data_IF_998699800967
#
_entry.id   IF_998699800967
#
_cell.length_a   1.000
_cell.length_b   1.000
_cell.length_c   1.000
_cell.angle_alpha   90.00
_cell.angle_beta   90.00
_cell.angle_gamma   90.00
#
_symmetry.space_group_name_H-M   'P 1'
#
loop_
_entity.id
_entity.type
_entity.pdbx_description
1 polymer ?
#
# COMPACT_ATOMS: atom_id res chain seq x y z
N UNK A 1 -2.98 -24.75 -6.40
CA UNK A 1 -2.48 -24.17 -8.34
C UNK A 1 -4.26 -23.84 -8.38
N UNK A 2 -4.74 -24.63 -8.36
CA UNK A 2 -6.01 -24.48 -9.31
C UNK A 2 -7.07 -23.69 -9.12
N UNK A 3 -6.74 -23.81 -7.10
CA UNK A 3 -8.67 -22.74 -6.12
C UNK A 3 -7.61 -21.27 -6.65
N UNK A 4 -6.34 -20.84 -6.64
CA UNK A 4 -6.14 -19.58 -7.34
C UNK A 4 -6.37 -19.18 -8.31
N UNK A 5 -5.87 -20.37 -9.86
CA UNK A 5 -6.79 -19.85 -11.00
C UNK A 5 -8.27 -19.48 -11.13
N UNK A 6 -8.93 -19.99 -10.07
CA UNK A 6 -10.28 -19.87 -10.32
C UNK A 6 -10.74 -18.44 -9.80
N UNK A 7 -10.02 -18.33 -8.60
CA UNK A 7 -10.70 -16.66 -8.17
C UNK A 7 -9.72 -16.19 -9.39
N UNK A 8 -8.78 -15.51 -9.92
CA UNK A 8 -7.82 -14.68 -10.96
C UNK A 8 -9.45 -14.76 -11.97
N UNK A 9 -9.91 -16.33 -12.31
CA UNK A 9 -10.96 -16.12 -13.60
C UNK A 9 -12.26 -15.46 -13.05
N UNK A 10 -12.52 -15.26 -11.48
CA UNK A 10 -13.47 -14.52 -11.02
C UNK A 10 -13.23 -13.31 -10.83
N UNK A 11 -12.11 -12.77 -10.41
CA UNK A 11 -11.94 -11.58 -10.10
C UNK A 11 -11.78 -10.42 -11.84
N UNK A 12 -11.71 -11.83 -12.83
CA UNK A 12 -11.63 -11.25 -14.24
C UNK A 12 -13.09 -11.29 -15.38
N UNK A 13 -13.98 -11.28 -14.13
CA UNK A 13 -15.97 -11.51 -14.58
C UNK A 13 -16.30 -10.04 -13.79
N UNK A 14 -15.80 -9.66 -12.67
CA UNK A 14 -16.18 -9.03 -11.72
C UNK A 14 -15.58 -7.54 -12.03
N UNK A 15 -14.42 -7.76 -12.43
CA UNK A 15 -13.32 -6.52 -12.60
C UNK A 15 -13.17 -6.43 -14.20
N UNK A 16 -12.71 -4.92 -14.44
CA UNK A 16 -12.21 -5.02 -15.53
C UNK A 16 -11.34 -5.74 -15.78
N UNK A 17 -11.27 -6.72 -16.96
CA UNK A 17 -9.69 -7.73 -17.69
C UNK A 17 -8.82 -7.39 -17.90
N UNK A 18 -8.46 -5.91 -18.22
CA UNK A 18 -7.10 -5.52 -18.29
C UNK A 18 -6.41 -5.15 -17.09
N UNK A 19 -7.69 -4.67 -15.99
CA UNK A 19 -6.42 -4.82 -14.50
C UNK A 19 -6.47 -5.85 -13.77
N UNK A 20 -7.56 -6.58 -13.97
CA UNK A 20 -7.41 -8.16 -13.39
C UNK A 20 -6.13 -8.79 -13.98
N UNK A 21 -5.56 -8.26 -15.33
CA UNK A 21 -4.66 -9.54 -16.26
C UNK A 21 -3.09 -9.05 -15.35
N UNK A 22 -3.33 -6.95 -15.33
CA UNK A 22 -1.95 -6.67 -14.97
C UNK A 22 -1.87 -6.84 -13.41
N UNK A 23 -2.76 -7.30 -12.49
CA UNK A 23 -2.45 -7.68 -11.18
C UNK A 23 -2.36 -9.19 -10.79
N UNK A 24 -2.62 -10.07 -11.81
CA UNK A 24 -2.17 -11.18 -11.67
C UNK A 24 -0.93 -11.44 -12.23
N UNK A 25 -0.17 -10.39 -13.80
CA UNK A 25 1.06 -10.62 -14.03
C UNK A 25 1.80 -9.70 -13.03
N UNK A 26 1.48 -8.64 -12.21
CA UNK A 26 2.29 -8.78 -11.21
C UNK A 26 2.36 -9.54 -9.81
N UNK A 27 1.51 -10.38 -9.46
CA UNK A 27 1.81 -11.21 -8.84
C UNK A 27 2.72 -12.37 -9.34
N UNK A 28 2.53 -12.81 -10.71
CA UNK A 28 3.18 -13.86 -11.13
C UNK A 28 4.86 -13.27 -11.11
N UNK A 29 5.21 -12.11 -11.68
CA UNK A 29 5.83 -11.90 -11.93
C UNK A 29 6.96 -10.35 -11.44
N UNK A 30 6.61 -9.74 -10.15
CA UNK A 30 6.75 -8.70 -9.63
C UNK A 30 7.75 -9.18 -8.28
N UNK A 31 8.25 -8.52 -8.00
CA UNK A 31 9.36 -8.67 -6.49
C UNK A 31 8.27 -8.33 -5.39
N UNK A 32 8.64 -9.08 -4.30
CA UNK A 32 8.45 -9.34 -3.55
C UNK A 32 8.15 -7.61 -2.14
N UNK A 33 8.78 -6.41 -3.07
CA UNK A 33 8.44 -4.98 -2.51
C UNK A 33 7.25 -4.60 -3.16
N UNK A 34 7.59 -4.71 -4.44
CA UNK A 34 6.18 -4.26 -5.19
C UNK A 34 4.63 -4.95 -4.56
N UNK A 35 4.67 -5.84 -4.35
CA UNK A 35 3.34 -6.75 -3.50
C UNK A 35 3.32 -6.53 -2.03
N UNK A 36 3.71 -6.23 -1.68
CA UNK A 36 3.81 -5.58 -0.48
C UNK A 36 3.17 -3.74 -0.05
N UNK A 37 2.11 -3.56 0.76
CA UNK A 37 1.33 -2.43 0.49
C UNK A 37 1.06 -1.48 -0.85
N UNK A 38 0.92 -2.07 -1.90
CA UNK A 38 0.15 -1.93 -3.41
C UNK A 38 -0.75 -0.80 -3.22
N UNK A 39 0.15 0.33 -3.29
CA UNK A 39 -0.91 1.82 -2.83
C UNK A 39 -1.90 1.59 -4.68
N UNK A 40 -3.03 1.92 -4.92
CA UNK A 40 -3.81 1.81 -6.20
C UNK A 40 -3.73 2.78 -7.34
N UNK A 41 -3.36 3.86 -6.65
CA UNK A 41 -2.92 4.92 -7.75
C UNK A 41 -1.68 5.07 -8.11
N UNK A 42 -1.00 4.62 -7.25
CA UNK A 42 0.63 4.19 -7.98
C UNK A 42 0.31 3.12 -8.93
N UNK A 43 0.05 1.98 -8.89
CA UNK A 43 -0.32 0.99 -9.56
C UNK A 43 -1.11 1.28 -10.76
N UNK A 44 -1.73 2.12 -10.77
CA UNK A 44 -2.30 2.68 -12.21
C UNK A 44 -1.59 3.69 -12.57
N UNK A 45 -0.69 4.38 -11.85
CA UNK A 45 -0.24 5.46 -12.92
C UNK A 45 0.93 4.96 -13.88
N UNK A 46 1.61 3.66 -12.63
CA UNK A 46 2.89 2.98 -13.58
C UNK A 46 2.33 2.27 -14.48
N UNK A 47 1.19 1.49 -14.91
CA UNK A 47 0.58 0.80 -15.78
C UNK A 47 -0.39 1.75 -16.83
N UNK A 48 -0.70 2.87 -16.63
CA UNK A 48 -1.14 3.86 -17.65
C UNK A 48 -2.62 3.17 -17.62
N UNK A 49 -3.42 2.79 -16.55
CA UNK A 49 -4.96 2.32 -16.33
C UNK A 49 -5.54 3.38 -15.30
N UNK A 50 -6.73 2.89 -15.77
CA UNK A 50 -7.93 4.02 -15.38
C UNK A 50 -8.05 3.77 -13.17
N UNK A 51 -7.96 4.56 -12.84
CA UNK A 51 -7.72 4.54 -11.64
C UNK A 51 -8.91 4.09 -10.64
N UNK A 52 -10.08 4.31 -11.24
CA UNK A 52 -11.31 4.03 -10.48
C UNK A 52 -11.61 2.38 -10.95
N UNK A 53 -10.82 1.79 -12.13
CA UNK A 53 -10.98 0.50 -12.46
C UNK A 53 -10.77 -0.48 -11.60
N UNK A 54 -9.00 0.35 -11.01
CA UNK A 54 -7.79 -0.10 -10.52
C UNK A 54 -8.06 -0.34 -8.81
N UNK A 55 -8.85 0.72 -8.42
CA UNK A 55 -9.46 0.44 -6.92
C UNK A 55 -10.50 -0.68 -6.92
N UNK A 56 -11.21 -0.62 -7.60
CA UNK A 56 -12.68 -1.20 -8.16
C UNK A 56 -11.96 -2.86 -7.91
N UNK A 57 -11.39 -3.33 -8.57
CA UNK A 57 -10.52 -4.37 -8.90
C UNK A 57 -9.76 -4.93 -7.79
N UNK A 58 -9.26 -4.11 -7.47
CA UNK A 58 -8.35 -4.14 -5.78
C UNK A 58 -8.85 -4.47 -4.54
N UNK A 59 -10.52 -3.89 -4.77
CA UNK A 59 -11.67 -4.14 -3.53
C UNK A 59 -11.77 -5.77 -3.62
N UNK A 60 -12.38 -5.96 -5.00
CA UNK A 60 -12.55 -7.14 -5.24
C UNK A 60 -11.66 -8.15 -5.17
N UNK A 61 -10.53 -8.06 -5.61
CA UNK A 61 -9.19 -9.11 -5.49
C UNK A 61 -9.55 -8.97 -3.99
N UNK A 62 -9.65 -7.97 -2.99
CA UNK A 62 -9.64 -8.38 -1.71
C UNK A 62 -10.83 -8.90 -1.01
N UNK A 63 -11.55 -8.94 -1.17
CA UNK A 63 -13.08 -10.18 -1.30
C UNK A 63 -12.97 -11.78 -1.41
N UNK A 64 -12.54 -11.38 -2.76
CA UNK A 64 -11.60 -13.01 -3.23
C UNK A 64 -10.67 -13.86 -2.20
N UNK A 65 -10.21 -12.93 -1.40
CA UNK A 65 -8.75 -13.58 -0.90
C UNK A 65 -7.59 -13.61 -1.71
N UNK A 66 -7.41 -12.58 -2.82
CA UNK A 66 -6.45 -12.88 -3.65
C UNK A 66 -5.55 -11.58 -2.94
N UNK A 67 -5.99 -10.49 -2.57
CA UNK A 67 -5.26 -9.57 -1.48
C UNK A 67 -5.96 -9.45 -0.22
N UNK A 68 -5.18 -8.75 0.51
CA UNK A 68 -5.26 -7.94 1.87
C UNK A 68 -5.50 -6.68 1.89
N UNK A 69 -6.57 -6.20 2.64
CA UNK A 69 -6.52 -4.72 2.27
C UNK A 69 -6.31 -4.09 3.61
N UNK A 70 -5.48 -3.28 3.79
CA UNK A 70 -5.11 -2.35 5.07
C UNK A 70 -5.34 -1.02 5.34
N UNK A 71 -5.88 -0.02 6.06
CA UNK A 71 -5.81 1.35 6.60
C UNK A 71 -4.67 1.47 7.02
N UNK A 72 -3.82 2.22 6.73
CA UNK A 72 -2.57 2.68 7.44
C UNK A 72 -2.71 4.49 7.55
N UNK A 73 -2.33 3.91 9.09
CA UNK A 73 -2.17 5.77 10.09
C UNK A 73 -0.67 6.50 9.03
N UNK A 74 -0.43 7.84 8.06
CA UNK A 74 0.64 7.62 7.97
C UNK A 74 1.23 9.18 9.00
N UNK A 75 2.29 9.32 9.28
CA UNK A 75 3.18 10.32 9.88
C UNK A 75 2.93 11.85 8.51
N UNK A 76 2.57 12.62 9.00
CA UNK A 76 2.20 13.97 8.26
C UNK A 76 3.88 14.53 8.30
N UNK A 77 4.89 14.43 9.12
CA UNK A 77 5.88 14.62 8.62
C UNK A 77 7.23 13.56 7.65
N UNK A 78 6.61 12.49 7.98
CA UNK A 78 7.60 11.50 7.71
C UNK A 78 7.11 11.09 6.28
N UNK A 79 5.74 10.41 6.19
CA UNK A 79 5.22 9.86 5.70
C UNK A 79 4.86 8.41 5.89
N UNK A 80 5.98 8.16 7.27
CA UNK A 80 6.08 6.97 7.47
C UNK A 80 4.42 6.25 8.20
N UNK A 81 4.30 4.98 8.24
CA UNK A 81 2.92 4.07 9.02
C UNK A 81 3.24 4.40 10.35
N UNK A 82 2.34 5.28 10.88
CA UNK A 82 1.92 5.30 12.48
C UNK A 82 0.89 4.19 12.72
N UNK A 83 0.69 3.42 12.13
CA UNK A 83 -0.84 2.27 12.79
C UNK A 83 -1.15 1.72 11.25
N UNK A 84 -1.41 0.29 11.32
CA UNK A 84 -2.24 -0.62 10.00
C UNK A 84 -3.06 -1.62 10.84
N UNK A 85 -4.40 -1.39 10.42
CA UNK A 85 -5.60 -2.35 10.82
C UNK A 85 -6.08 -2.52 9.42
N UNK A 86 -7.51 -3.54 9.24
CA UNK A 86 -7.85 -4.61 8.57
C UNK A 86 -9.19 -3.68 8.59
N UNK A 87 -9.53 -2.40 8.86
CA UNK A 87 -10.85 -1.49 8.95
C UNK A 87 -10.62 -0.52 9.39
N UNK A 88 -10.74 0.85 8.78
CA UNK A 88 -11.03 1.88 9.27
C UNK A 88 -11.24 2.10 10.78
N UNK A 89 -12.53 1.65 11.28
CA UNK A 89 -13.00 1.55 12.89
C UNK A 89 -12.12 1.07 13.85
N UNK A 90 -11.02 0.24 13.32
CA UNK A 90 -10.15 -0.31 14.24
C UNK A 90 -9.16 0.83 14.53
N UNK A 91 -8.66 1.78 13.39
CA UNK A 91 -7.80 2.74 13.63
C UNK A 91 -7.32 3.75 14.83
N UNK A 92 -6.93 3.96 15.70
CA UNK A 92 -7.20 4.21 16.68
C UNK A 92 -7.34 6.05 16.43
N UNK A 93 -7.98 6.80 16.91
CA UNK A 93 -8.20 8.28 16.74
C UNK A 93 -7.13 8.80 17.69
N UNK A 94 -6.45 8.37 18.58
CA UNK A 94 -5.89 9.23 19.67
C UNK A 94 -4.38 9.76 19.09
N UNK A 95 -3.76 10.48 20.23
CA UNK A 95 -2.58 10.79 19.56
C UNK A 95 -1.72 9.46 19.31
N UNK A 96 -0.96 10.21 18.52
CA UNK A 96 0.51 9.17 17.72
C UNK A 96 1.60 9.53 17.90
N UNK A 97 2.43 8.79 18.39
CA UNK A 97 3.92 9.15 18.31
C UNK A 97 4.58 8.83 17.36
N UNK A 98 5.21 9.50 16.50
CA UNK A 98 6.39 9.42 15.02
C UNK A 98 7.88 8.77 15.84
N UNK A 99 8.30 8.07 16.17
CA UNK A 99 9.54 7.77 16.42
C UNK A 99 11.00 8.55 15.92
N UNK A 100 10.06 8.29 14.53
CA UNK A 100 11.51 8.94 13.35
C UNK A 100 11.28 10.63 14.01
N UNK A 101 10.30 11.14 13.35
CA UNK A 101 10.00 12.31 13.68
C UNK A 101 10.02 13.05 15.04
N UNK A 102 10.44 12.11 16.06
CA UNK A 102 9.86 12.50 17.28
C UNK A 102 9.05 13.62 18.14
N UNK A 103 7.83 13.44 17.13
CA UNK A 103 6.71 14.24 17.42
C UNK A 103 5.39 13.15 17.45
N UNK A 104 4.60 13.98 18.43
CA UNK A 104 2.65 13.62 18.21
C UNK A 104 2.38 14.33 17.74
N UNK A 105 1.32 13.30 16.78
CA UNK A 105 0.55 13.96 15.84
C UNK A 105 -0.95 13.24 16.26
N UNK A 106 -2.08 14.74 15.97
CA UNK A 106 -3.27 14.27 16.21
C UNK A 106 -3.92 13.84 14.31
N UNK A 107 -4.29 12.97 14.36
CA UNK A 107 -5.06 12.56 12.85
C UNK A 107 -5.56 12.90 12.82
N UNK A 108 -5.68 13.40 11.87
CA UNK A 108 -6.89 13.94 10.88
C UNK A 108 -7.30 12.85 10.04
N UNK A 109 -8.50 12.23 9.81
CA UNK A 109 -8.97 10.65 8.62
C UNK A 109 -8.63 11.21 7.29
N UNK A 110 -9.33 12.49 6.74
CA UNK A 110 -8.89 12.87 5.27
C UNK A 110 -7.73 13.53 4.82
N UNK A 111 -6.67 13.68 5.66
CA UNK A 111 -4.97 13.94 5.17
C UNK A 111 -4.13 12.69 5.81
N UNK A 112 -4.52 12.00 6.46
CA UNK A 112 -3.71 10.78 6.95
C UNK A 112 -3.46 9.68 6.59
N UNK A 113 -4.75 8.83 6.11
CA UNK A 113 -5.47 7.49 6.46
C UNK A 113 -4.69 6.77 4.40
N UNK A 114 -4.08 6.41 4.48
CA UNK A 114 -3.59 5.36 3.40
C UNK A 114 -4.66 3.94 3.12
N UNK A 115 -5.25 3.91 1.79
CA UNK A 115 -5.68 2.70 1.65
C UNK A 115 -4.51 1.65 0.72
N UNK A 116 -4.10 0.30 1.19
CA UNK A 116 -2.66 -0.81 0.62
C UNK A 116 -3.53 -1.87 0.10
N UNK A 117 -3.05 -2.74 0.06
CA UNK A 117 -3.06 -4.07 -0.85
C UNK A 117 -2.21 -4.51 -0.92
N UNK A 118 -1.78 -5.77 -0.17
CA UNK A 118 -0.69 -6.86 0.22
C UNK A 118 -1.18 -8.17 -0.05
N UNK A 119 -0.55 -8.87 -1.15
CA UNK A 119 -1.15 -10.19 -1.24
C UNK A 119 -1.10 -11.14 -0.72
N UNK A 120 -1.98 -11.68 -0.58
CA UNK A 120 -2.60 -13.00 0.33
C UNK A 120 -1.40 -13.91 0.39
N UNK A 121 -0.74 -14.64 1.52
CA UNK A 121 0.11 -15.35 1.86
C UNK A 121 -0.19 -16.88 0.95
N UNK A 122 -1.64 -17.01 0.67
CA UNK A 122 -2.27 -18.17 0.23
C UNK A 122 -1.84 -18.36 -1.50
N UNK A 123 -2.25 -17.07 -1.79
CA UNK A 123 -1.55 -16.91 -3.25
C UNK A 123 -0.05 -16.78 -3.28
N UNK A 124 0.50 -15.99 -3.01
CA UNK A 124 2.03 -16.09 -3.01
C UNK A 124 2.65 -15.67 -1.69
N UNK A 125 3.42 -16.25 -1.08
CA UNK A 125 4.27 -15.50 0.18
C UNK A 125 5.43 -14.66 -0.66
N UNK A 126 5.17 -13.64 0.29
CA UNK A 126 6.48 -12.34 0.34
C UNK A 126 6.97 -12.13 1.65
N UNK A 127 8.38 -12.10 1.69
CA UNK A 127 8.82 -11.47 2.58
C UNK A 127 8.38 -10.75 3.60
N UNK A 128 7.56 -9.97 3.34
CA UNK A 128 6.63 -9.32 4.34
C UNK A 128 5.59 -9.95 5.02
N UNK A 129 5.71 -11.38 5.13
CA UNK A 129 4.67 -11.65 6.15
C UNK A 129 5.30 -12.75 6.82
N UNK A 130 6.45 -12.83 6.75
CA UNK A 130 7.17 -13.12 7.77
C UNK A 130 8.64 -12.31 7.97
N UNK A 131 8.77 -11.28 8.38
CA UNK A 131 9.48 -10.13 8.79
C UNK A 131 10.89 -10.36 9.58
N UNK A 132 10.58 -11.42 10.58
CA UNK A 132 12.02 -12.45 11.37
C UNK A 132 12.80 -13.13 10.22
N UNK A 133 12.45 -13.50 9.03
CA UNK A 133 13.13 -13.80 8.07
C UNK A 133 13.89 -12.84 6.58
N UNK A 134 13.44 -11.60 6.97
CA UNK A 134 14.39 -10.36 6.67
C UNK A 134 15.56 -10.28 6.70
N UNK A 135 16.10 -10.39 6.17
CA UNK A 135 17.71 -9.88 6.43
C UNK A 135 17.90 -8.52 6.75
N UNK A 136 18.46 -8.15 8.15
CA UNK A 136 18.58 -7.00 8.52
C UNK A 136 19.77 -5.82 7.77
N UNK A 137 18.98 -5.63 7.08
CA UNK A 137 19.83 -3.90 6.19
C UNK A 137 20.85 -3.54 7.48
N UNK A 138 22.12 -4.04 7.01
CA UNK A 138 23.32 -3.47 7.32
C UNK A 138 23.94 -1.84 7.52
N UNK A 139 23.02 -1.40 6.86
CA UNK A 139 22.88 -0.15 6.22
C UNK A 139 21.93 1.09 6.95
N UNK A 140 22.14 1.45 7.91
CA UNK A 140 21.59 2.63 8.94
C UNK A 140 22.08 3.54 8.42
N UNK A 141 23.04 3.56 7.37
CA UNK A 141 23.12 4.74 6.74
C UNK A 141 23.41 5.35 5.35
N UNK A 142 22.40 4.58 4.18
CA UNK A 142 22.27 4.75 2.89
C UNK A 142 21.12 4.88 2.16
N UNK A 143 19.48 4.16 2.79
CA UNK A 143 18.81 4.43 2.31
C UNK A 143 17.57 5.08 2.44
N UNK A 144 17.74 6.46 2.82
CA UNK A 144 16.60 7.42 3.25
C UNK A 144 16.68 8.14 2.02
N UNK A 145 17.47 7.96 0.71
CA UNK A 145 17.21 9.10 -0.44
C UNK A 145 16.57 8.50 -1.50
N UNK A 146 15.51 7.67 -1.35
CA UNK A 146 14.55 7.10 -2.01
C UNK A 146 12.61 6.94 -1.75
N UNK A 147 12.97 8.03 -0.88
CA UNK A 147 11.47 8.32 -0.62
C UNK A 147 10.76 8.96 -1.96
N UNK A 148 9.41 8.29 -2.34
CA UNK A 148 9.33 8.60 -3.99
C UNK A 148 8.74 9.93 -4.14
N UNK A 149 9.30 9.95 -5.74
CA UNK A 149 9.16 11.05 -6.39
C UNK A 149 7.92 12.08 -6.22
N UNK A 150 7.14 11.25 -5.65
CA UNK A 150 5.56 11.72 -5.17
C UNK A 150 4.80 12.78 -3.92
N UNK A 151 5.89 12.67 -2.97
CA UNK A 151 6.06 13.52 -2.19
C UNK A 151 6.89 15.33 -2.51
N UNK A 152 6.60 16.04 -3.61
CA UNK A 152 7.14 16.89 -3.66
C UNK A 152 6.10 18.22 -3.32
N UNK A 153 6.84 18.20 -1.81
CA UNK A 153 6.41 19.26 -1.01
C UNK A 153 5.50 20.92 -1.62
N UNK A 154 4.73 21.32 -2.42
CA UNK A 154 4.33 22.72 -2.92
C UNK A 154 4.60 23.62 -1.43
N UNK A 155 5.41 23.57 -0.64
CA UNK A 155 5.59 24.25 -0.06
C UNK A 155 5.98 26.20 -0.28
N UNK A 156 4.93 26.99 -0.54
CA UNK A 156 5.25 28.72 -0.90
C UNK A 156 5.72 28.86 0.33
N UNK A 157 6.47 29.64 1.05
CA UNK A 157 6.88 30.38 1.89
C UNK A 157 5.74 31.52 2.35
N UNK A 158 5.62 31.64 3.41
CA UNK A 158 5.27 32.84 3.70
C UNK A 158 5.53 34.41 3.76
N UNK A 159 4.84 35.20 2.33
CA UNK A 159 5.40 36.46 2.50
C UNK A 159 5.16 37.28 3.43
N UNK A 160 6.34 37.71 3.96
CA UNK A 160 6.46 38.30 4.68
C UNK A 160 6.46 40.13 4.63
N UNK A 161 5.26 40.48 5.25
CA UNK A 161 4.90 41.89 5.64
C UNK A 161 5.18 41.88 7.16
#
# INVERSE_FOLDING_TARGET
MAEATALWELLRQTAEPSVADALKSAVETGSDRSLNRVNPLAFATERALNEEAVIGALVHAARLGLFDMSWNMLCPGCGGVLESAAALKNLNRDHYFCAFCVQNNEPTLDQLVEVTFTVNPRIRRIGAHDPSTLPMPNTWGRSFGALAPWFRRTSRPPSRE
#
